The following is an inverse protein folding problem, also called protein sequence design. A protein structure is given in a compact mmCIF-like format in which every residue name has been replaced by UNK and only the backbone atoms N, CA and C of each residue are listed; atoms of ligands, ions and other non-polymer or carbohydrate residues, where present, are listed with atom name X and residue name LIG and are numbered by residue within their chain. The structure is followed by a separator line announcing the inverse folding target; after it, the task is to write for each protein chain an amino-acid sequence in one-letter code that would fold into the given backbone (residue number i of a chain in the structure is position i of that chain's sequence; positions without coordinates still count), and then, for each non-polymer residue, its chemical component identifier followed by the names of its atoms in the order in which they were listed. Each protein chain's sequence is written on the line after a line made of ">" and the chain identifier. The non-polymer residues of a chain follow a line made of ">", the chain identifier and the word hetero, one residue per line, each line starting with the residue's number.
data_IF_184557278578
#
_entry.id   IF_184557278578
#
_cell.length_a   1.000
_cell.length_b   1.000
_cell.length_c   1.000
_cell.angle_alpha   90.00
_cell.angle_beta   90.00
_cell.angle_gamma   90.00
#
_symmetry.space_group_name_H-M   'P 1'
#
loop_
_entity.id
_entity.type
_entity.pdbx_description
1 polymer ?
#
# COMPACT_ATOMS: atom_id res chain seq x y z
N UNK A 1 -1.91 -6.82 14.72
CA UNK A 1 -1.62 -6.34 12.75
C UNK A 1 -1.57 -4.50 13.67
N UNK A 2 -2.57 -4.02 14.10
CA UNK A 2 -2.56 -2.68 14.15
C UNK A 2 -1.12 -1.78 15.13
N UNK A 3 -1.08 -2.88 16.06
CA UNK A 3 0.04 -2.37 17.13
C UNK A 3 1.19 -2.78 16.69
N UNK A 4 1.48 -3.56 15.62
CA UNK A 4 2.72 -4.05 14.82
C UNK A 4 3.47 -2.73 14.17
N UNK A 5 2.13 -2.27 13.04
CA UNK A 5 2.17 -1.15 12.31
C UNK A 5 2.61 0.22 13.34
N UNK A 6 1.53 0.68 14.29
CA UNK A 6 1.88 2.03 15.32
C UNK A 6 3.14 1.77 16.10
N UNK A 7 4.21 0.40 15.91
CA UNK A 7 4.69 0.44 16.90
C UNK A 7 6.50 1.11 15.78
N UNK A 8 6.12 0.71 14.22
CA UNK A 8 6.66 0.88 12.79
C UNK A 8 6.56 2.34 12.54
N UNK A 9 6.02 3.36 13.07
CA UNK A 9 5.50 4.20 12.28
C UNK A 9 4.85 4.63 11.19
N UNK A 10 3.98 3.58 10.85
CA UNK A 10 2.57 3.68 10.22
C UNK A 10 1.21 3.01 10.53
N UNK A 11 0.86 4.53 11.20
CA UNK A 11 -0.51 4.56 11.59
C UNK A 11 -1.76 3.85 10.94
N UNK A 12 -2.04 2.79 11.51
CA UNK A 12 -3.58 2.51 10.51
C UNK A 12 -4.91 3.07 10.80
N UNK A 13 -5.56 3.71 9.40
CA UNK A 13 -5.97 4.71 8.99
C UNK A 13 -7.11 3.98 8.85
N UNK A 14 -7.73 3.08 8.61
CA UNK A 14 -8.87 1.93 8.30
C UNK A 14 -8.45 0.35 8.38
N UNK A 15 -9.85 0.04 8.70
CA UNK A 15 -10.50 -1.70 8.89
C UNK A 15 -11.15 -1.85 7.70
N UNK A 16 -10.83 -2.59 6.61
CA UNK A 16 -11.91 -2.84 5.58
C UNK A 16 -11.32 -4.32 4.61
N UNK A 17 -12.13 -4.36 3.32
CA UNK A 17 -11.26 -4.90 2.79
C UNK A 17 -11.02 -4.31 1.25
N UNK A 18 -9.95 -4.40 0.34
CA UNK A 18 -9.49 -3.86 -0.70
C UNK A 18 -10.68 -3.67 -1.91
N UNK A 19 -10.93 -2.45 -2.43
CA UNK A 19 -11.58 -2.50 -3.46
C UNK A 19 -11.00 -3.27 -5.11
N UNK A 20 -12.56 -3.68 -5.14
CA UNK A 20 -12.21 -4.28 -6.65
C UNK A 20 -12.61 -3.58 -7.67
N UNK A 21 -12.13 -2.20 -8.00
CA UNK A 21 -11.97 -1.80 -8.97
C UNK A 21 -10.41 -1.22 -8.90
N UNK A 22 -9.49 -0.93 -9.71
CA UNK A 22 -8.33 -0.58 -9.72
C UNK A 22 -8.32 0.57 -8.85
N UNK A 23 -7.35 1.09 -8.24
CA UNK A 23 -6.82 2.34 -7.60
C UNK A 23 -5.46 2.36 -7.22
N UNK A 24 -5.26 3.58 -6.86
CA UNK A 24 -3.50 3.62 -6.99
C UNK A 24 -3.51 5.22 -5.78
N UNK A 25 -2.53 5.51 -4.85
CA UNK A 25 -1.70 6.46 -4.14
C UNK A 25 -1.14 7.36 -5.04
N UNK A 26 -1.44 8.88 -5.61
CA UNK A 26 -0.40 9.39 -5.81
C UNK A 26 0.40 9.73 -4.93
N UNK A 27 0.01 10.20 -3.66
CA UNK A 27 0.67 11.02 -2.66
C UNK A 27 1.31 10.38 -1.55
N UNK A 28 0.71 8.93 -1.50
CA UNK A 28 1.29 8.22 -0.04
C UNK A 28 1.72 6.83 -0.55
N UNK A 29 3.01 6.44 -0.08
CA UNK A 29 2.97 4.79 -0.39
C UNK A 29 2.19 4.41 1.17
N UNK A 30 1.44 3.10 0.41
CA UNK A 30 0.50 1.81 1.46
C UNK A 30 1.26 0.95 1.95
N UNK A 31 0.68 0.86 3.52
CA UNK A 31 0.66 -0.74 3.58
C UNK A 31 -0.42 -1.51 4.42
N UNK A 32 -1.07 -2.85 3.47
CA UNK A 32 -1.45 -3.39 4.05
C UNK A 32 -1.56 -4.48 4.93
N UNK A 33 -1.65 -4.56 6.03
CA UNK A 33 -1.86 -6.23 7.10
C UNK A 33 -3.13 -6.54 6.94
N UNK A 34 -2.68 -8.00 6.37
CA UNK A 34 -4.12 -8.89 6.56
C UNK A 34 -4.38 -9.55 7.51
N UNK A 35 -5.21 -8.87 8.57
CA UNK A 35 -5.82 -9.38 9.74
C UNK A 35 -7.13 -10.83 9.83
N UNK A 36 -7.54 -11.02 8.56
CA UNK A 36 -8.38 -12.13 8.48
C UNK A 36 -8.27 -12.68 7.48
N UNK A 37 -8.57 -13.86 6.98
CA UNK A 37 -9.21 -14.27 5.37
C UNK A 37 -8.23 -14.23 5.11
N UNK A 38 -8.23 -14.81 3.39
CA UNK A 38 -7.32 -14.53 2.42
C UNK A 38 -8.07 -13.82 1.22
N UNK A 39 -7.20 -13.34 0.28
CA UNK A 39 -7.73 -12.79 -1.21
C UNK A 39 -6.38 -12.82 -2.23
N UNK A 40 -6.98 -12.98 -3.14
CA UNK A 40 -6.42 -12.78 -4.86
C UNK A 40 -6.56 -11.19 -4.84
N UNK A 41 -5.24 -10.12 -5.23
CA UNK A 41 -5.35 -8.52 -5.70
C UNK A 41 -4.36 -8.95 -6.81
N UNK A 42 -4.76 -8.42 -8.07
CA UNK A 42 -3.98 -8.10 -9.09
C UNK A 42 -3.40 -6.49 -8.58
N UNK A 43 -1.69 -6.53 -8.65
CA UNK A 43 -0.98 -5.78 -8.28
C UNK A 43 0.14 -4.71 -9.65
N UNK A 44 -0.34 -3.78 -9.94
CA UNK A 44 0.41 -2.74 -10.73
C UNK A 44 -0.46 -2.57 -11.99
N UNK A 45 -1.91 -2.12 -11.73
CA UNK A 45 -3.18 -2.43 -12.73
C UNK A 45 -3.18 -3.25 -13.27
N UNK A 46 -4.19 -3.09 -15.10
CA UNK A 46 -4.93 -3.84 -15.34
C UNK A 46 -3.73 -5.13 -16.28
N UNK A 47 -2.64 -4.78 -16.16
CA UNK A 47 -1.32 -5.82 -16.70
C UNK A 47 -0.53 -6.09 -15.76
N UNK A 48 -1.01 -6.14 -14.51
CA UNK A 48 -0.53 -6.53 -13.01
C UNK A 48 0.34 -7.87 -13.21
N UNK A 49 0.48 -8.44 -11.82
CA UNK A 49 0.47 -9.25 -11.45
C UNK A 49 -0.03 -9.96 -10.35
N UNK A 50 -0.87 -10.98 -10.43
CA UNK A 50 -2.20 -11.84 -9.43
C UNK A 50 -0.75 -11.98 -7.90
N UNK A 51 -1.28 -11.47 -6.93
CA UNK A 51 -0.75 -11.81 -5.60
C UNK A 51 -1.56 -12.67 -4.76
N UNK A 52 -1.69 -13.59 -3.85
CA UNK A 52 -2.41 -13.99 -3.05
C UNK A 52 -1.72 -13.55 -1.74
N UNK A 53 -2.59 -13.37 -0.86
CA UNK A 53 -2.30 -12.83 0.31
C UNK A 53 -3.02 -13.10 1.67
N UNK A 54 -2.86 -13.51 2.40
CA UNK A 54 -3.73 -14.13 3.52
C UNK A 54 -3.56 -13.51 4.74
N UNK A 55 -4.29 -14.01 6.12
CA UNK A 55 -4.18 -13.30 7.82
C UNK A 55 -2.63 -13.96 8.03
N UNK A 56 -1.81 -12.65 8.31
CA UNK A 56 -0.48 -12.67 9.00
C UNK A 56 0.30 -11.82 7.90
N UNK A 57 0.32 -11.70 6.41
CA UNK A 57 0.99 -10.77 5.22
C UNK A 57 0.95 -9.35 5.93
N UNK A 58 1.81 -8.58 5.49
CA UNK A 58 1.55 -6.91 5.16
C UNK A 58 2.26 -7.03 4.14
N UNK A 59 1.75 -6.25 3.26
CA UNK A 59 2.14 -6.04 1.96
C UNK A 59 2.51 -4.27 1.76
N UNK A 60 3.61 -3.71 1.30
CA UNK A 60 3.99 -2.28 1.21
C UNK A 60 3.57 -2.34 -0.40
N UNK A 61 3.06 -0.83 -0.57
CA UNK A 61 2.53 -0.43 -1.96
C UNK A 61 3.13 0.62 -2.02
N UNK A 62 4.35 0.97 -3.38
CA UNK A 62 4.89 1.93 -3.23
C UNK A 62 3.81 3.05 -4.17
N UNK A 63 4.14 4.45 -4.08
CA UNK A 63 2.61 5.20 -4.62
C UNK A 63 3.20 5.23 -6.44
N UNK A 64 1.73 4.96 -6.47
CA UNK A 64 1.90 4.79 -7.97
C UNK A 64 1.11 3.31 -8.65
N UNK A 65 1.46 2.74 -7.92
CA UNK A 65 1.04 1.40 -7.66
C UNK A 65 -0.68 0.92 -7.66
N UNK A 66 -1.09 1.08 -8.72
CA UNK A 66 -2.49 0.59 -8.98
C UNK A 66 -2.52 -1.17 -8.47
N UNK A 67 -3.85 -0.93 -8.15
CA UNK A 67 -4.26 -2.65 -6.89
C UNK A 67 -5.74 -2.36 -7.47
N UNK A 68 -6.33 -3.70 -7.03
CA UNK A 68 -7.57 -4.79 -6.48
C UNK A 68 -7.83 -5.70 -6.10
N UNK A 69 -9.15 -5.98 -5.76
CA UNK A 69 -9.37 -7.52 -5.21
C UNK A 69 -9.90 -7.93 -5.93
N UNK A 70 -9.27 -8.80 -6.54
CA UNK A 70 -9.81 -10.07 -7.92
C UNK A 70 -11.07 -10.90 -6.78
N UNK A 71 -11.01 -11.57 -5.97
CA UNK A 71 -11.55 -12.43 -4.99
C UNK A 71 -10.68 -12.12 -3.25
N UNK A 72 -11.78 -12.54 -2.75
CA UNK A 72 -11.62 -13.47 -0.94
C UNK A 72 -12.36 -14.21 -0.62
N UNK A 73 -12.20 -14.33 0.52
CA UNK A 73 -13.03 -15.37 1.51
C UNK A 73 -13.89 -13.76 2.27
N UNK A 74 -14.85 -14.74 2.95
CA UNK A 74 -15.72 -13.96 3.63
C UNK A 74 -15.58 -13.26 4.51
N UNK A 75 -14.16 -13.73 5.61
CA UNK A 75 -14.47 -12.65 6.44
C UNK A 75 -12.95 -12.41 6.05
N UNK A 76 -12.31 -11.60 5.16
CA UNK A 76 -11.02 -10.85 4.65
C UNK A 76 -11.55 -9.42 5.19
N UNK A 77 -10.07 -9.24 5.92
CA UNK A 77 -10.30 -8.00 6.67
C UNK A 77 -8.74 -7.63 6.38
N UNK A 78 -8.76 -6.21 5.80
CA UNK A 78 -6.95 -5.97 5.92
C UNK A 78 -6.62 -4.49 6.66
N UNK A 79 -5.77 -4.27 7.51
CA UNK A 79 -5.63 -3.15 8.07
C UNK A 79 -4.79 -2.07 7.02
N UNK A 80 -5.07 -1.10 6.79
CA UNK A 80 -4.05 -0.25 5.94
C UNK A 80 -3.92 0.98 6.64
N UNK A 81 -2.94 1.23 6.80
CA UNK A 81 -1.49 2.64 7.10
C UNK A 81 -1.11 3.12 6.36
N UNK A 82 -0.40 4.27 6.22
CA UNK A 82 0.37 5.54 5.84
C UNK A 82 1.55 5.55 6.50
N UNK A 83 2.54 6.05 5.88
CA UNK A 83 3.74 6.73 6.57
C UNK A 83 3.46 7.72 7.25
N UNK A 84 3.68 8.76 8.58
CA UNK A 84 3.82 10.10 8.72
C UNK A 84 3.95 10.78 7.19
N UNK A 85 3.14 12.63 7.64
CA UNK A 85 2.99 13.37 6.74
C UNK A 85 2.59 12.65 4.97
N UNK A 86 2.00 11.55 4.78
CA UNK A 86 1.83 11.05 3.63
C UNK A 86 0.02 10.86 3.64
N UNK A 87 -0.70 12.25 3.31
CA UNK A 87 -1.93 12.18 3.14
C UNK A 87 -2.59 11.45 1.96
N UNK A 88 -3.32 10.20 1.89
CA UNK A 88 -3.38 8.99 0.89
C UNK A 88 -4.85 10.46 -0.11
N UNK A 89 -4.52 10.27 -1.29
CA UNK A 89 -5.89 10.36 -2.26
C UNK A 89 -6.29 9.58 -2.60
N UNK A 90 -7.18 9.35 -3.43
CA UNK A 90 -7.41 8.06 -4.38
C UNK A 90 -7.88 7.98 -5.93
N UNK A 91 -7.24 7.38 -6.93
CA UNK A 91 -7.27 7.98 -7.95
C UNK A 91 -7.45 6.49 -8.83
N UNK A 92 -8.12 6.58 -9.85
CA UNK A 92 -8.80 5.50 -10.51
C UNK A 92 -8.20 5.38 -11.82
N UNK A 93 -7.18 6.02 -12.12
CA UNK A 93 -6.28 5.79 -13.56
C UNK A 93 -7.46 7.05 -15.04
N UNK A 94 -8.27 8.02 -14.44
CA UNK A 94 -8.74 8.23 -15.23
C UNK A 94 -8.23 9.15 -16.03
N UNK A 95 -8.57 9.91 -17.07
CA UNK A 95 -8.39 11.20 -18.01
C UNK A 95 -8.22 12.23 -17.20
N UNK A 96 -6.82 12.79 -17.51
CA UNK A 96 -6.93 14.19 -16.81
C UNK A 96 -6.14 13.99 -15.35
N UNK A 97 -6.18 12.97 -14.58
CA UNK A 97 -5.62 12.34 -13.11
C UNK A 97 -3.79 12.08 -13.55
N UNK A 98 -3.20 12.27 -14.74
CA UNK A 98 -1.92 12.46 -15.30
C UNK A 98 -1.62 13.84 -16.12
N UNK A 99 -0.93 14.42 -15.81
CA UNK A 99 0.50 14.21 -15.19
C UNK A 99 0.63 14.73 -14.03
N UNK A 100 -0.67 15.45 -13.36
CA UNK A 100 -0.45 15.38 -11.90
C UNK A 100 0.35 14.58 -11.27
N UNK A 101 -0.79 13.34 -10.81
CA UNK A 101 -0.21 12.25 -10.23
C UNK A 101 1.09 11.80 -10.85
N UNK A 102 1.66 12.02 -11.47
CA UNK A 102 3.16 11.81 -12.06
C UNK A 102 4.34 13.00 -11.11
N UNK A 103 4.28 14.13 -10.87
CA UNK A 103 4.57 14.77 -10.06
C UNK A 103 4.48 14.84 -8.75
N UNK A 104 2.92 14.12 -8.41
CA UNK A 104 2.81 13.76 -6.77
C UNK A 104 3.47 12.31 -6.42
N UNK A 105 3.76 11.04 -7.69
CA UNK A 105 4.02 10.15 -7.42
C UNK A 105 6.07 9.95 -7.20
N UNK A 106 6.58 11.09 -7.88
CA UNK A 106 8.14 11.63 -7.66
C UNK A 106 8.47 12.58 -6.53
N UNK A 107 7.22 12.83 -5.58
CA UNK A 107 7.96 13.94 -4.32
C UNK A 107 7.13 12.63 -3.04
N UNK A 108 6.63 11.69 -3.62
CA UNK A 108 6.64 10.84 -2.17
C UNK A 108 7.53 10.74 -1.58
N UNK A 109 7.93 11.26 -0.31
CA UNK A 109 9.50 10.64 0.17
C UNK A 109 9.47 8.68 0.53
N UNK A 110 10.33 8.03 0.45
CA UNK A 110 10.78 7.14 0.95
C UNK A 110 10.51 7.24 2.72
N UNK A 111 10.06 6.16 3.24
CA UNK A 111 9.47 5.93 4.70
C UNK A 111 10.97 6.04 5.76
N UNK A 112 10.59 6.33 6.90
CA UNK A 112 11.69 6.09 7.72
C UNK A 112 11.86 5.04 8.08
N UNK A 113 11.28 3.73 7.70
CA UNK A 113 10.59 2.54 8.69
C UNK A 113 10.34 1.72 8.19
N UNK A 114 10.59 -0.13 8.47
CA UNK A 114 9.85 -0.94 7.60
C UNK A 114 8.92 -1.05 8.33
N UNK A 115 7.31 -1.22 7.70
CA UNK A 115 6.11 -1.61 8.59
C UNK A 115 6.43 -2.76 9.94
N UNK A 116 7.10 -3.53 9.48
CA UNK A 116 7.56 -5.13 10.44
C UNK A 116 8.79 -4.73 11.04
N UNK A 117 9.57 -4.36 10.64
CA UNK A 117 10.80 -4.91 11.48
C UNK A 117 11.57 -3.10 11.69
N UNK A 118 10.92 -2.50 11.33
CA UNK A 118 11.30 -0.78 12.10
C UNK A 118 12.22 -0.11 11.08
N UNK A 119 13.29 0.23 11.20
CA UNK A 119 14.26 1.16 11.02
C UNK A 119 15.78 0.21 10.32
N UNK A 120 15.28 -1.55 10.88
CA UNK A 120 16.78 -2.34 10.24
C UNK A 120 16.10 -3.30 9.11
N UNK A 121 14.34 -2.84 8.97
CA UNK A 121 13.80 -3.89 8.02
C UNK A 121 14.22 -3.76 6.33
N UNK A 122 13.92 -4.83 5.52
CA UNK A 122 14.57 -4.87 4.65
C UNK A 122 13.85 -3.83 3.35
N UNK A 123 12.78 -3.12 3.59
CA UNK A 123 12.31 -2.30 3.23
C UNK A 123 12.49 -0.79 2.78
N UNK A 124 14.03 -0.80 3.25
CA UNK A 124 14.63 0.66 3.11
C UNK A 124 15.90 -0.15 2.13
N UNK A 125 16.29 -1.08 1.92
CA UNK A 125 17.28 -1.84 1.51
C UNK A 125 16.49 -1.91 0.32
N UNK A 126 15.19 -2.57 -0.33
CA UNK A 126 14.92 -2.15 -1.35
C UNK A 126 14.47 -1.55 -2.17
N UNK A 127 13.84 -0.21 -1.59
CA UNK A 127 13.58 0.85 -2.13
C UNK A 127 14.45 1.82 -2.05
N UNK A 128 16.02 2.04 -1.52
CA UNK A 128 17.24 2.65 -1.83
C UNK A 128 17.02 3.74 -1.07
N UNK A 129 18.30 4.07 -0.24
CA UNK A 129 18.12 5.70 0.79
C UNK A 129 18.59 6.90 -0.92
N UNK A 130 19.01 6.89 -2.23
CA UNK A 130 18.94 7.76 -3.05
C UNK A 130 17.59 8.00 -3.92
N UNK A 131 17.14 9.38 -3.62
CA UNK A 131 16.66 10.41 -4.72
C UNK A 131 17.67 10.22 -5.58
N UNK A 132 17.16 10.04 -6.89
CA UNK A 132 18.07 10.86 -8.03
C UNK A 132 18.37 12.11 -8.09
#
# INVERSE_FOLDING_TARGET
>A
MEALLNANDWPPRWRASIFTYHHYHSTAHEVLGVASGDAWVLMGGPKGRELKIRAGDVVVIPAGVGHCRLSSSSDFLVVGGYPPGQDWDLLRGRDGERPRADRNIAAVKVPATDPVFGAKGPLLDVWGTEAP
#
